data_IF_282941426414
#
_entry.id   IF_282941426414
#
_cell.length_a   1.000
_cell.length_b   1.000
_cell.length_c   1.000
_cell.angle_alpha   90.00
_cell.angle_beta   90.00
_cell.angle_gamma   90.00
#
_symmetry.space_group_name_H-M   'P 1'
#
loop_
_entity.id
_entity.type
_entity.pdbx_description
1 polymer ?
#
# COMPACT_ATOMS: atom_id res chain seq x y z
N UNK A 1 21.26 -50.74 11.28
CA UNK A 1 21.35 -48.93 10.95
C UNK A 1 20.59 -48.21 11.35
N UNK A 2 21.16 -47.25 12.23
CA UNK A 2 20.56 -46.50 13.63
C UNK A 2 19.39 -45.74 13.15
N UNK A 3 18.40 -46.31 13.44
CA UNK A 3 17.33 -44.99 14.01
C UNK A 3 17.76 -44.03 14.90
N UNK A 4 17.62 -42.94 13.93
CA UNK A 4 18.24 -41.65 14.63
C UNK A 4 16.86 -41.79 15.41
N UNK A 5 16.76 -41.20 16.89
CA UNK A 5 16.19 -40.98 18.15
C UNK A 5 15.67 -39.59 17.82
N UNK A 6 14.50 -39.16 17.31
CA UNK A 6 14.37 -37.53 17.75
C UNK A 6 13.85 -37.59 19.13
N UNK A 7 14.84 -37.05 19.58
CA UNK A 7 14.86 -36.51 21.26
C UNK A 7 13.99 -35.49 21.24
N UNK A 8 13.11 -35.25 22.28
CA UNK A 8 12.03 -34.54 22.24
C UNK A 8 12.76 -33.67 23.14
N UNK A 9 13.19 -32.74 23.00
CA UNK A 9 13.65 -30.95 23.48
C UNK A 9 12.42 -31.00 24.81
N UNK A 10 12.67 -31.34 25.95
CA UNK A 10 11.60 -30.38 26.69
C UNK A 10 11.49 -28.87 26.61
N UNK A 11 10.20 -29.16 26.00
CA UNK A 11 9.72 -27.63 26.00
C UNK A 11 9.26 -27.21 27.51
N UNK A 12 10.50 -26.69 27.66
CA UNK A 12 10.34 -25.74 29.09
C UNK A 12 9.44 -24.93 29.38
N UNK A 13 8.03 -24.94 30.72
CA UNK A 13 6.93 -24.65 30.82
C UNK A 13 7.26 -22.55 30.29
N UNK A 14 7.17 -22.60 29.04
CA UNK A 14 6.99 -20.87 28.88
C UNK A 14 6.49 -20.46 30.43
N UNK A 15 6.89 -19.42 31.05
CA UNK A 15 5.98 -18.75 31.60
C UNK A 15 5.12 -18.08 31.10
N UNK A 16 3.83 -18.47 31.26
CA UNK A 16 2.55 -17.32 31.08
C UNK A 16 2.61 -15.79 30.96
N UNK A 17 2.30 -15.20 30.28
CA UNK A 17 3.05 -13.72 30.07
C UNK A 17 1.98 -13.36 31.29
N UNK A 18 2.24 -12.69 32.30
CA UNK A 18 1.70 -11.51 33.08
C UNK A 18 0.92 -10.18 32.45
N UNK A 19 -0.18 -10.44 31.98
CA UNK A 19 -0.56 -9.59 31.05
C UNK A 19 -0.96 -8.10 32.29
N UNK A 20 -0.44 -7.53 33.63
CA UNK A 20 0.10 -6.63 34.02
C UNK A 20 0.96 -6.26 34.19
N UNK A 21 2.40 -7.37 33.36
CA UNK A 21 3.56 -6.67 33.29
C UNK A 21 3.86 -5.83 31.76
N UNK A 22 4.47 -4.86 32.26
CA UNK A 22 5.21 -4.58 30.35
C UNK A 22 5.61 -5.63 29.75
N UNK A 23 5.55 -5.55 28.50
CA UNK A 23 7.12 -6.18 27.84
C UNK A 23 8.17 -5.75 27.80
N UNK A 24 8.16 -4.59 27.85
CA UNK A 24 9.49 -3.51 28.11
C UNK A 24 9.46 -2.52 29.24
N UNK A 25 10.58 -2.77 30.45
CA UNK A 25 9.90 -1.60 31.70
C UNK A 25 10.18 0.06 30.80
N UNK A 26 9.17 0.94 31.17
CA UNK A 26 9.46 2.39 30.65
C UNK A 26 10.19 3.13 30.34
N UNK A 27 11.70 2.90 31.14
CA UNK A 27 12.70 3.69 30.91
C UNK A 27 13.43 2.98 30.32
N UNK A 28 13.53 1.68 29.71
CA UNK A 28 14.31 0.79 28.70
C UNK A 28 13.56 1.51 27.30
N UNK A 29 12.40 1.32 27.46
CA UNK A 29 11.55 1.95 26.56
C UNK A 29 11.88 3.57 26.08
N UNK A 30 11.99 4.27 26.57
CA UNK A 30 12.66 5.87 26.57
C UNK A 30 14.11 5.64 26.35
N UNK A 31 14.88 4.92 26.72
CA UNK A 31 16.17 4.82 26.64
C UNK A 31 15.86 4.50 24.81
N UNK A 32 15.96 3.08 24.31
CA UNK A 32 15.78 2.38 22.97
C UNK A 32 14.97 3.71 22.13
N UNK A 33 13.89 4.51 22.81
CA UNK A 33 13.06 5.06 21.82
C UNK A 33 14.02 6.27 21.75
N UNK A 34 15.10 7.22 22.19
CA UNK A 34 15.84 7.50 22.02
C UNK A 34 16.91 7.05 20.84
N UNK A 35 17.70 5.87 21.48
CA UNK A 35 18.42 5.34 20.59
C UNK A 35 18.06 5.06 18.92
N UNK A 36 16.59 4.74 18.70
CA UNK A 36 15.93 4.89 17.75
C UNK A 36 15.99 6.07 16.61
N UNK A 37 15.69 7.21 17.67
CA UNK A 37 15.44 8.35 16.90
C UNK A 37 17.01 9.12 16.36
N UNK A 38 17.78 8.48 17.83
CA UNK A 38 19.42 9.09 16.72
C UNK A 38 19.44 8.63 15.78
N UNK A 39 19.04 6.91 15.34
CA UNK A 39 19.83 6.19 14.28
C UNK A 39 18.89 6.55 13.14
N UNK A 40 17.62 7.76 12.97
CA UNK A 40 16.65 8.04 12.34
C UNK A 40 17.23 9.39 11.77
N UNK A 41 17.94 10.51 12.73
CA UNK A 41 18.69 11.52 12.74
C UNK A 41 19.55 11.30 11.40
N UNK A 42 20.52 10.60 12.35
CA UNK A 42 21.94 10.01 11.39
C UNK A 42 21.69 9.82 9.93
N UNK A 43 20.68 9.15 9.76
CA UNK A 43 20.10 8.03 8.22
C UNK A 43 19.95 9.79 7.37
N UNK A 44 19.17 10.31 8.18
CA UNK A 44 18.34 11.71 7.37
C UNK A 44 19.08 12.60 6.72
N UNK A 45 20.08 13.32 8.06
CA UNK A 45 21.08 13.90 8.00
C UNK A 45 22.15 13.78 6.87
N UNK A 46 22.53 12.52 7.29
CA UNK A 46 23.82 11.82 6.68
C UNK A 46 23.53 11.22 5.05
N UNK A 47 21.95 11.28 4.40
CA UNK A 47 21.78 10.70 3.35
C UNK A 47 22.63 10.93 1.94
N UNK A 48 23.06 12.75 2.27
CA UNK A 48 23.83 13.03 1.01
C UNK A 48 24.89 12.43 0.89
N UNK A 49 25.85 12.76 1.58
CA UNK A 49 27.40 11.73 1.77
C UNK A 49 27.58 10.43 1.43
N UNK A 50 26.11 9.62 1.47
CA UNK A 50 26.32 8.17 1.11
C UNK A 50 25.33 7.86 -0.47
N UNK A 51 26.05 6.89 -0.96
CA UNK A 51 25.57 7.00 -2.33
C UNK A 51 24.45 6.49 -2.76
N UNK A 52 23.79 6.78 -4.04
CA UNK A 52 22.27 6.72 -3.81
C UNK A 52 21.68 5.44 -4.05
N UNK A 53 22.50 4.48 -4.13
CA UNK A 53 21.87 3.55 -4.42
C UNK A 53 22.98 2.25 -4.36
N UNK A 54 22.94 1.43 -3.22
CA UNK A 54 24.04 0.22 -3.08
C UNK A 54 23.15 -1.40 -3.22
N UNK A 55 23.69 -2.22 -4.10
CA UNK A 55 23.69 -3.48 -4.18
C UNK A 55 23.76 -4.07 -2.46
N UNK A 56 22.85 -4.79 -1.97
CA UNK A 56 23.06 -6.14 -0.81
C UNK A 56 24.03 -7.27 -1.91
N UNK A 57 25.09 -6.95 -1.18
CA UNK A 57 25.71 -8.44 -1.77
C UNK A 57 25.02 -9.80 -1.44
N UNK A 58 25.45 -11.05 -2.14
CA UNK A 58 24.83 -11.77 -2.41
C UNK A 58 25.11 -12.73 -0.58
N UNK A 59 26.41 -12.78 -0.09
CA UNK A 59 26.01 -13.05 0.93
C UNK A 59 25.55 -12.22 2.62
N UNK A 60 25.20 -11.16 2.27
CA UNK A 60 24.41 -10.11 3.22
C UNK A 60 23.10 -10.66 2.81
N UNK A 61 22.43 -10.85 1.60
CA UNK A 61 21.13 -11.06 1.37
C UNK A 61 21.23 -12.88 2.20
N UNK A 62 21.91 -13.25 1.19
CA UNK A 62 21.89 -14.91 2.54
C UNK A 62 21.76 -15.12 3.76
N UNK A 63 22.33 -13.59 4.24
CA UNK A 63 22.15 -14.46 5.66
C UNK A 63 21.02 -13.29 6.26
N UNK A 64 20.71 -12.63 5.46
CA UNK A 64 19.09 -11.80 5.87
C UNK A 64 18.21 -12.79 5.38
N UNK A 65 17.89 -13.75 4.75
CA UNK A 65 17.20 -14.76 4.40
C UNK A 65 17.22 -16.40 5.02
N UNK A 66 18.49 -16.53 5.85
CA UNK A 66 18.71 -17.73 6.34
C UNK A 66 18.73 -16.90 7.55
N UNK A 67 18.47 -16.60 8.06
CA UNK A 67 18.33 -16.26 9.29
C UNK A 67 17.64 -17.47 10.40
N UNK A 68 17.87 -18.11 11.35
CA UNK A 68 17.18 -19.11 11.79
C UNK A 68 16.01 -18.40 13.02
N UNK A 69 14.93 -19.37 12.64
CA UNK A 69 13.76 -18.88 13.55
C UNK A 69 14.07 -18.54 15.14
N UNK A 70 14.42 -17.84 16.38
CA UNK A 70 15.26 -17.62 17.36
C UNK A 70 14.13 -18.33 18.31
N UNK A 71 14.76 -19.10 19.15
CA UNK A 71 13.60 -19.99 20.34
C UNK A 71 13.56 -19.42 21.75
N UNK A 72 14.55 -18.11 21.73
CA UNK A 72 14.46 -16.96 23.02
C UNK A 72 14.47 -15.98 22.71
N UNK A 73 14.21 -14.72 23.29
CA UNK A 73 14.28 -13.61 22.91
C UNK A 73 15.16 -12.77 23.05
N UNK A 74 16.03 -12.10 21.89
CA UNK A 74 17.29 -11.24 22.14
C UNK A 74 17.24 -10.02 22.72
N UNK A 75 17.80 -9.20 23.30
CA UNK A 75 18.19 -8.35 23.79
C UNK A 75 18.07 -7.21 22.69
N UNK A 76 16.96 -5.94 22.52
CA UNK A 76 16.02 -4.84 21.94
C UNK A 76 17.62 -4.26 21.48
N UNK A 77 18.66 -4.06 22.42
CA UNK A 77 19.47 -3.37 21.93
C UNK A 77 19.94 -3.91 20.74
N UNK A 78 20.52 -5.35 20.49
CA UNK A 78 21.08 -6.09 19.42
C UNK A 78 20.25 -5.92 18.55
N UNK A 79 19.32 -6.06 18.21
CA UNK A 79 17.75 -5.55 17.15
C UNK A 79 17.97 -4.55 16.78
N UNK A 80 18.44 -3.43 17.47
CA UNK A 80 18.73 -2.21 17.05
C UNK A 80 20.15 -2.14 15.92
N UNK A 81 20.97 -2.58 16.91
CA UNK A 81 22.46 -2.47 16.22
C UNK A 81 21.78 -3.57 14.51
N UNK A 82 21.65 -4.50 14.63
CA UNK A 82 21.24 -5.36 13.46
C UNK A 82 20.33 -4.71 12.44
N UNK A 83 19.32 -3.80 12.95
CA UNK A 83 19.07 -3.00 11.96
C UNK A 83 20.04 -2.36 11.10
N UNK A 84 20.32 -1.26 12.38
CA UNK A 84 21.39 -0.21 11.11
C UNK A 84 22.91 -0.97 10.38
N UNK A 85 23.02 -1.93 11.03
CA UNK A 85 23.86 -2.62 10.46
C UNK A 85 23.78 -3.26 8.74
N UNK A 86 22.58 -3.80 8.94
CA UNK A 86 22.32 -5.35 7.79
C UNK A 86 21.31 -4.47 6.92
N UNK A 87 20.13 -3.73 7.84
CA UNK A 87 18.69 -3.17 6.80
C UNK A 87 19.20 -1.89 6.28
N UNK A 88 19.83 -0.70 7.40
CA UNK A 88 19.54 0.26 7.01
C UNK A 88 21.06 0.68 6.33
N UNK A 89 21.89 0.14 6.76
CA UNK A 89 23.29 0.20 5.91
C UNK A 89 22.96 0.14 4.07
N UNK A 90 22.28 0.01 3.42
CA UNK A 90 22.31 -0.46 2.11
C UNK A 90 20.88 -0.16 1.47
N UNK A 91 20.00 1.22 1.72
CA UNK A 91 18.56 1.22 1.39
C UNK A 91 18.64 1.67 -0.08
N UNK A 92 17.33 1.31 -0.66
CA UNK A 92 17.10 1.54 -1.96
C UNK A 92 17.44 3.33 -2.78
N UNK A 93 17.12 3.50 -2.24
CA UNK A 93 17.90 5.19 -2.55
C UNK A 93 16.95 6.32 -2.38
N UNK A 94 15.84 5.82 -2.25
CA UNK A 94 14.23 6.72 -2.41
C UNK A 94 14.52 8.17 -2.01
N UNK A 95 14.85 7.78 -0.70
CA UNK A 95 15.15 9.52 0.57
C UNK A 95 16.56 10.43 -0.31
N UNK A 96 17.48 9.67 -1.01
CA UNK A 96 18.24 10.60 -1.30
C UNK A 96 18.22 11.78 -2.62
N UNK A 97 18.66 12.53 -2.60
CA UNK A 97 17.88 13.85 -3.28
C UNK A 97 18.56 13.90 -4.89
N UNK A 98 19.71 12.77 -5.37
CA UNK A 98 19.67 12.21 -6.17
C UNK A 98 18.93 10.99 -7.11
N UNK A 99 18.18 10.68 -5.99
CA UNK A 99 17.28 9.20 -6.88
C UNK A 99 16.41 10.05 -7.17
N UNK A 100 16.24 9.52 -8.66
CA UNK A 100 15.34 9.82 -9.93
C UNK A 100 14.77 8.62 -10.74
N UNK A 101 14.73 7.49 -9.33
CA UNK A 101 13.91 6.61 -10.26
C UNK A 101 12.68 6.74 -9.44
N UNK A 102 11.57 5.98 -10.80
CA UNK A 102 10.43 5.94 -10.02
C UNK A 102 9.84 7.32 -9.38
N UNK A 103 8.52 7.52 -8.62
CA UNK A 103 7.52 8.58 -8.06
C UNK A 103 8.00 8.15 -6.71
N UNK A 104 9.26 8.34 -6.22
CA UNK A 104 9.32 8.10 -4.97
C UNK A 104 9.83 9.33 -4.38
N UNK A 105 9.35 10.20 -2.71
CA UNK A 105 9.75 11.30 -2.18
C UNK A 105 10.40 10.91 -1.06
N UNK A 106 11.65 11.40 -0.28
CA UNK A 106 12.02 11.31 0.73
C UNK A 106 10.36 11.37 1.62
N UNK A 107 10.80 10.79 2.65
CA UNK A 107 9.48 11.30 4.04
C UNK A 107 9.83 12.14 4.74
N UNK A 108 8.81 13.04 5.06
CA UNK A 108 8.76 14.05 5.94
C UNK A 108 8.96 13.67 7.25
N UNK A 109 10.02 14.52 7.75
CA UNK A 109 11.07 14.57 9.23
C UNK A 109 9.87 13.96 10.10
N UNK A 110 8.74 14.81 10.00
CA UNK A 110 7.83 15.09 10.78
C UNK A 110 6.68 13.79 10.97
N UNK A 111 6.56 13.27 9.85
CA UNK A 111 5.66 11.93 9.39
C UNK A 111 6.31 10.82 10.42
N UNK A 112 7.54 10.76 10.05
CA UNK A 112 8.05 9.58 10.75
C UNK A 112 8.20 9.34 12.58
N UNK A 113 7.84 10.68 12.81
CA UNK A 113 7.79 11.02 14.16
C UNK A 113 6.21 11.16 14.63
N UNK A 114 5.33 11.11 13.75
CA UNK A 114 4.01 11.03 13.83
C UNK A 114 3.84 9.61 13.69
N UNK A 115 4.29 8.54 12.87
CA UNK A 115 4.31 6.97 13.06
C UNK A 115 4.49 6.23 13.89
N UNK A 116 5.79 6.97 14.74
CA UNK A 116 6.04 6.28 15.99
C UNK A 116 4.90 6.92 17.03
N UNK A 117 4.05 7.77 17.15
CA UNK A 117 2.84 7.90 18.14
C UNK A 117 1.84 7.38 17.26
N UNK A 118 1.53 7.13 16.02
CA UNK A 118 0.56 6.29 16.22
C UNK A 118 0.30 4.99 16.22
N UNK A 119 1.85 4.65 16.05
CA UNK A 119 2.39 2.79 16.46
C UNK A 119 2.25 2.83 17.81
N UNK A 120 2.01 3.76 19.08
CA UNK A 120 2.06 3.44 20.04
C UNK A 120 0.23 3.64 20.79
N UNK A 121 -0.13 4.36 19.74
CA UNK A 121 -1.92 4.66 19.79
C UNK A 121 -2.06 3.05 19.62
N UNK A 122 -1.62 2.25 17.91
CA UNK A 122 -2.46 1.58 17.63
C UNK A 122 -3.88 1.32 17.58
N UNK A 123 -4.60 2.81 16.75
CA UNK A 123 -6.28 2.38 16.66
C UNK A 123 -6.75 1.24 16.07
N UNK A 124 -7.21 0.50 16.53
CA UNK A 124 -8.85 -0.19 15.51
C UNK A 124 -9.51 0.39 15.08
N UNK A 125 -9.66 1.13 13.89
CA UNK A 125 -10.66 2.11 13.28
C UNK A 125 -11.72 1.26 13.06
N UNK A 126 -12.15 0.05 13.35
CA UNK A 126 -12.98 -0.78 12.63
C UNK A 126 -14.17 -0.48 13.40
N UNK A 127 -14.28 -0.25 14.70
CA UNK A 127 -15.67 0.70 15.12
C UNK A 127 -14.99 1.52 16.64
N UNK A 128 -16.42 1.92 16.87
CA UNK A 128 -15.99 3.11 18.04
C UNK A 128 -15.87 4.18 17.63
N UNK A 129 -15.72 5.32 18.53
CA UNK A 129 -15.89 6.84 18.81
C UNK A 129 -14.48 7.45 19.22
N UNK A 130 -13.53 7.38 18.90
CA UNK A 130 -12.07 8.02 18.87
C UNK A 130 -11.17 8.93 17.67
N UNK A 131 -10.04 9.79 18.12
CA UNK A 131 -9.93 10.59 17.54
C UNK A 131 -9.51 10.52 16.28
N UNK A 132 -8.80 9.19 15.76
CA UNK A 132 -8.23 8.94 14.72
C UNK A 132 -9.18 9.02 13.22
N UNK A 133 -10.18 8.78 13.50
CA UNK A 133 -11.54 8.51 12.23
C UNK A 133 -11.38 9.73 12.13
N UNK A 134 -11.73 10.77 13.01
CA UNK A 134 -12.05 12.41 12.40
C UNK A 134 -10.71 12.80 12.07
N UNK A 135 -9.38 13.03 12.50
CA UNK A 135 -8.10 13.01 11.71
C UNK A 135 -8.26 12.83 10.54
N UNK A 136 -8.64 11.48 10.21
CA UNK A 136 -8.64 11.04 8.82
C UNK A 136 -9.48 11.92 8.03
N UNK A 137 -10.47 12.10 8.48
CA UNK A 137 -11.41 12.57 7.91
C UNK A 137 -11.22 14.19 7.32
N UNK A 138 -10.33 14.81 8.55
CA UNK A 138 -9.91 15.88 8.04
C UNK A 138 -8.79 16.05 7.00
N UNK A 139 -8.10 14.85 6.94
CA UNK A 139 -7.00 15.04 5.83
C UNK A 139 -7.67 14.88 4.70
N UNK A 140 -8.34 13.82 4.30
CA UNK A 140 -8.77 13.73 3.00
C UNK A 140 -9.76 14.92 2.81
N UNK A 141 -10.41 15.57 3.81
CA UNK A 141 -10.96 17.04 3.58
C UNK A 141 -10.04 18.08 2.76
N UNK A 142 -8.65 18.34 3.47
CA UNK A 142 -7.51 18.74 3.27
C UNK A 142 -7.05 18.80 1.85
N UNK A 143 -7.08 17.83 1.44
CA UNK A 143 -6.40 16.63 0.28
C UNK A 143 -7.73 17.41 -0.99
N UNK A 144 -9.04 17.13 -0.90
CA UNK A 144 -9.64 17.42 -1.47
C UNK A 144 -9.80 19.23 -1.46
N UNK A 145 -9.53 20.03 -0.73
CA UNK A 145 -9.28 21.03 -1.00
C UNK A 145 -8.25 21.62 -1.30
N UNK A 146 -6.68 21.03 -1.34
CA UNK A 146 -5.55 20.91 -2.40
C UNK A 146 -5.64 21.15 -3.63
N UNK A 147 -6.81 19.52 -4.33
CA UNK A 147 -6.98 19.74 -5.74
C UNK A 147 -7.69 20.33 -6.44
N UNK A 148 -8.67 21.11 -5.05
CA UNK A 148 -10.48 21.74 -5.58
C UNK A 148 -11.53 21.20 -5.66
N UNK A 149 -11.30 19.73 -4.91
CA UNK A 149 -12.39 19.26 -5.26
C UNK A 149 -13.57 19.73 -4.34
N UNK A 150 -15.01 19.14 -4.71
CA UNK A 150 -15.64 19.79 -3.62
C UNK A 150 -15.91 19.48 -2.29
N UNK A 151 -16.00 19.62 -1.52
CA UNK A 151 -16.05 18.74 0.11
C UNK A 151 -17.54 18.52 0.77
N UNK A 152 -18.39 19.47 0.19
CA UNK A 152 -19.84 19.19 0.73
C UNK A 152 -20.13 18.59 0.04
N UNK A 153 -21.01 17.17 0.94
CA UNK A 153 -21.31 16.43 0.46
C UNK A 153 -20.43 14.93 -0.24
N UNK A 154 -18.96 14.90 0.22
CA UNK A 154 -17.83 14.64 -0.50
C UNK A 154 -17.21 13.48 0.58
N UNK A 155 -16.73 12.14 0.83
CA UNK A 155 -15.72 11.71 1.67
C UNK A 155 -14.70 10.85 0.52
N UNK A 156 -14.02 10.37 1.64
CA UNK A 156 -12.61 9.62 0.37
C UNK A 156 -12.33 9.10 2.01
N UNK A 157 -11.45 8.05 1.25
CA UNK A 157 -10.70 6.96 2.57
C UNK A 157 -9.48 7.44 2.65
N UNK A 158 -7.95 7.35 3.22
CA UNK A 158 -6.96 6.45 3.05
C UNK A 158 -6.85 4.90 2.61
N UNK A 159 -6.09 4.62 2.01
CA UNK A 159 -5.63 3.24 1.62
C UNK A 159 -4.25 3.25 1.67
N UNK A 160 -3.89 1.83 1.61
CA UNK A 160 -2.64 1.28 1.36
C UNK A 160 -1.55 1.43 0.09
N UNK A 161 -2.59 2.34 -1.35
CA UNK A 161 -1.85 2.47 -2.17
C UNK A 161 -2.33 2.74 -3.10
N UNK A 162 -2.43 3.10 -4.33
CA UNK A 162 -2.81 3.27 -5.44
C UNK A 162 -3.69 2.65 -6.16
N UNK A 163 -3.08 0.51 -5.74
CA UNK A 163 -3.68 0.09 -6.60
C UNK A 163 -5.13 -0.41 -5.63
N UNK A 164 -4.60 -0.33 -4.45
CA UNK A 164 -6.31 -0.26 -3.29
C UNK A 164 -7.44 0.58 -3.78
N UNK A 165 -6.45 2.05 -4.03
CA UNK A 165 -7.64 2.97 -4.40
C UNK A 165 -8.32 2.70 -5.58
N UNK A 166 -7.73 2.39 -6.69
CA UNK A 166 -7.98 2.11 -8.06
C UNK A 166 -9.06 0.72 -7.67
N UNK A 167 -9.27 -0.07 -7.28
CA UNK A 167 -9.76 -1.43 -6.78
C UNK A 167 -11.07 -1.01 -6.25
N UNK A 168 -10.93 0.19 -5.14
CA UNK A 168 -12.21 0.53 -4.33
C UNK A 168 -12.74 1.12 -5.57
N UNK A 169 -12.40 2.10 -6.15
CA UNK A 169 -13.26 2.87 -6.82
C UNK A 169 -13.96 2.17 -8.04
N UNK A 170 -13.32 1.31 -8.55
CA UNK A 170 -13.62 0.69 -9.85
C UNK A 170 -14.72 -0.42 -8.86
N UNK A 171 -14.45 -1.12 -8.24
CA UNK A 171 -15.80 -2.12 -7.10
C UNK A 171 -16.67 -0.13 -6.86
N UNK A 172 -16.47 0.14 -6.88
CA UNK A 172 -17.91 1.38 -6.28
C UNK A 172 -18.77 1.58 -7.53
N UNK A 173 -17.86 1.87 -8.53
CA UNK A 173 -18.08 2.16 -10.04
C UNK A 173 -19.14 1.54 -10.86
N UNK A 174 -18.61 -0.30 -10.26
CA UNK A 174 -19.84 -0.94 -10.80
C UNK A 174 -20.70 -1.73 -9.89
N UNK A 175 -20.78 -1.05 -8.43
CA UNK A 175 -21.72 -1.44 -8.16
C UNK A 175 -22.98 -0.61 -8.19
N UNK A 176 -22.29 0.71 -8.30
CA UNK A 176 -23.21 2.06 -8.92
C UNK A 176 -24.29 1.65 -9.93
N UNK A 177 -23.48 1.14 -11.13
CA UNK A 177 -24.36 0.31 -12.16
C UNK A 177 -24.90 -1.24 -12.05
N UNK A 178 -24.49 -1.70 -11.69
CA UNK A 178 -25.74 -2.53 -11.18
C UNK A 178 -26.66 -2.36 -10.42
N UNK A 179 -26.85 -1.56 -9.46
CA UNK A 179 -27.77 -1.42 -9.14
C UNK A 179 -28.56 -0.50 -9.68
N UNK A 180 -28.55 0.39 -10.68
CA UNK A 180 -29.13 0.94 -11.69
C UNK A 180 -29.88 0.53 -13.06
N UNK A 181 -29.29 -0.81 -13.12
CA UNK A 181 -29.73 -2.28 -13.89
C UNK A 181 -30.82 -3.30 -12.97
N UNK A 182 -30.60 -2.88 -11.72
CA UNK A 182 -31.87 -3.76 -10.79
C UNK A 182 -31.19 -4.71 -10.37
N UNK A 183 -29.60 -4.85 -10.70
CA UNK A 183 -29.11 -5.61 -10.03
C UNK A 183 -27.92 -5.86 -8.57
N UNK A 184 -28.72 -6.60 -7.63
CA UNK A 184 -28.41 -7.07 -6.21
C UNK A 184 -26.87 -7.65 -6.92
N UNK A 185 -25.83 -7.06 -6.76
CA UNK A 185 -24.69 -7.69 -7.31
C UNK A 185 -24.14 -8.40 -5.23
N UNK A 186 -24.51 -7.75 -4.54
CA UNK A 186 -23.82 -7.80 -3.30
C UNK A 186 -24.20 -9.33 -2.97
N UNK A 187 -25.79 -9.95 -3.36
CA UNK A 187 -26.08 -10.95 -3.08
C UNK A 187 -26.23 -11.84 -3.98
N UNK A 188 -25.98 -11.72 -5.35
CA UNK A 188 -26.06 -12.89 -6.60
C UNK A 188 -24.74 -12.80 -6.91
N UNK A 189 -24.00 -11.91 -6.62
CA UNK A 189 -22.37 -11.95 -7.55
C UNK A 189 -22.33 -11.76 -9.04
N UNK A 190 -21.63 -11.84 -9.42
CA UNK A 190 -21.10 -11.36 -10.92
C UNK A 190 -22.18 -12.31 -12.03
N UNK A 191 -22.20 -13.67 -11.41
CA UNK A 191 -22.62 -14.55 -11.99
C UNK A 191 -24.18 -14.34 -12.73
N UNK A 192 -24.50 -15.34 -13.81
CA UNK A 192 -25.93 -15.36 -14.80
C UNK A 192 -25.94 -14.28 -15.85
N UNK A 193 -27.05 -14.73 -16.76
CA UNK A 193 -27.17 -13.81 -17.71
C UNK A 193 -27.61 -12.75 -17.63
N UNK A 194 -26.25 -11.54 -17.54
CA UNK A 194 -26.32 -10.42 -17.44
C UNK A 194 -24.95 -9.43 -18.84
N UNK A 195 -25.53 -8.34 -19.49
CA UNK A 195 -24.54 -7.68 -20.08
C UNK A 195 -22.92 -7.58 -19.49
N UNK A 196 -22.25 -8.01 -20.14
CA UNK A 196 -20.94 -7.64 -19.69
C UNK A 196 -20.56 -6.26 -19.82
N UNK A 197 -19.72 -6.46 -18.07
CA UNK A 197 -19.76 -4.60 -17.88
C UNK A 197 -17.96 -4.64 -19.00
N UNK A 198 -17.92 -3.42 -19.17
CA UNK A 198 -17.13 -2.58 -19.64
C UNK A 198 -16.04 -1.32 -19.04
N UNK A 199 -15.08 -1.29 -19.52
CA UNK A 199 -13.97 -0.80 -18.40
C UNK A 199 -13.17 0.21 -19.69
N UNK A 200 -12.87 1.01 -19.40
CA UNK A 200 -11.88 2.27 -20.73
C UNK A 200 -10.84 2.64 -19.96
N UNK A 201 -9.98 2.19 -20.36
CA UNK A 201 -8.19 2.87 -20.26
C UNK A 201 -7.61 3.52 -20.98
N UNK A 202 -6.26 4.13 -20.84
CA UNK A 202 -5.67 4.69 -22.09
C UNK A 202 -4.59 3.69 -22.19
N UNK A 203 -4.21 3.68 -22.94
CA UNK A 203 -2.52 2.97 -23.64
C UNK A 203 -1.67 3.12 -22.61
N UNK A 204 -1.52 4.05 -22.07
CA UNK A 204 -0.41 4.77 -20.99
C UNK A 204 -1.29 4.60 -19.44
N UNK A 205 -2.20 3.84 -19.48
CA UNK A 205 -2.83 3.36 -18.39
C UNK A 205 -1.95 2.42 -17.31
N UNK A 206 -2.22 2.88 -15.93
CA UNK A 206 -1.11 2.08 -14.81
C UNK A 206 -2.05 0.74 -15.28
N UNK A 207 -1.02 -0.57 -15.19
CA UNK A 207 -1.10 -1.68 -15.13
C UNK A 207 -2.18 -2.31 -13.61
N UNK A 208 -2.50 -1.60 -12.48
CA UNK A 208 -2.98 -1.67 -11.20
C UNK A 208 -4.71 -1.69 -11.77
N UNK A 209 -5.24 -0.93 -12.89
CA UNK A 209 -6.48 -0.93 -13.53
C UNK A 209 -6.45 -2.36 -13.82
N UNK A 210 -5.62 -3.55 -15.12
CA UNK A 210 -5.78 -4.49 -15.24
C UNK A 210 -5.95 -5.48 -14.46
N UNK A 211 -4.72 -5.18 -13.01
CA UNK A 211 -5.40 -6.25 -11.85
C UNK A 211 -6.28 -5.86 -10.82
N UNK A 212 -7.17 -4.60 -10.55
CA UNK A 212 -8.32 -4.71 -10.71
C UNK A 212 -9.19 -5.08 -11.14
N UNK A 213 -9.38 -5.69 -12.49
CA UNK A 213 -10.41 -5.94 -13.36
C UNK A 213 -10.55 -7.44 -13.51
N UNK A 214 -9.46 -8.28 -13.26
CA UNK A 214 -9.02 -9.21 -12.78
C UNK A 214 -9.64 -10.34 -11.66
N UNK A 215 -9.23 -9.29 -10.39
CA UNK A 215 -9.49 -8.97 -9.14
C UNK A 215 -10.63 -9.26 -8.50
N UNK A 216 -11.47 -8.07 -9.50
CA UNK A 216 -12.81 -8.08 -9.78
C UNK A 216 -13.39 -8.97 -9.96
N UNK A 217 -12.92 -9.94 -11.00
CA UNK A 217 -13.51 -11.22 -11.83
C UNK A 217 -14.05 -10.53 -12.96
N UNK A 218 -13.77 -9.60 -13.77
CA UNK A 218 -14.47 -9.00 -14.89
C UNK A 218 -13.28 -9.63 -15.84
N UNK A 219 -11.75 -10.38 -15.78
CA UNK A 219 -11.28 -10.30 -16.39
C UNK A 219 -10.36 -9.35 -17.69
N UNK A 220 -9.91 -9.83 -18.33
CA UNK A 220 -8.89 -8.63 -19.09
C UNK A 220 -10.31 -8.29 -20.67
N UNK A 221 -11.05 -9.34 -20.11
CA UNK A 221 -11.25 -8.70 -21.62
C UNK A 221 -12.70 -7.94 -21.49
N UNK A 222 -12.86 -7.17 -21.00
CA UNK A 222 -13.91 -6.64 -20.24
C UNK A 222 -13.12 -5.14 -19.90
N UNK A 223 -11.78 -5.01 -20.25
CA UNK A 223 -11.20 -4.19 -20.90
C UNK A 223 -10.91 -3.31 -21.76
N UNK A 224 -11.38 -1.95 -22.17
CA UNK A 224 -10.58 -1.37 -23.37
C UNK A 224 -10.05 -0.90 -23.46
N UNK A 225 -9.06 -1.06 -24.30
CA UNK A 225 -7.45 -0.12 -24.01
C UNK A 225 -7.88 1.50 -25.10
N UNK A 226 -7.88 2.54 -24.90
CA UNK A 226 -8.26 3.54 -25.86
C UNK A 226 -7.24 3.92 -26.39
N UNK A 227 -7.11 4.64 -27.57
CA UNK A 227 -6.05 5.55 -27.89
C UNK A 227 -5.11 6.59 -27.50
N UNK A 228 -4.64 7.19 -27.64
CA UNK A 228 -3.81 8.75 -27.42
C UNK A 228 -3.56 9.57 -28.34
N UNK A 229 -3.38 10.62 -27.37
CA UNK A 229 -3.13 11.85 -29.26
C UNK A 229 -1.27 12.05 -29.20
N UNK A 230 -0.88 12.86 -29.47
CA UNK A 230 0.53 12.96 -29.60
C UNK A 230 1.10 13.55 -28.42
N UNK A 231 0.32 13.68 -27.63
CA UNK A 231 0.58 14.07 -25.88
C UNK A 231 0.99 12.99 -25.01
N UNK A 232 0.25 11.71 -25.25
CA UNK A 232 0.05 10.47 -24.73
C UNK A 232 -0.83 10.73 -23.57
N UNK A 233 -2.33 11.70 -24.19
CA UNK A 233 -3.10 11.70 -23.09
C UNK A 233 -4.57 10.84 -23.83
N UNK A 234 -5.34 10.66 -23.43
CA UNK A 234 -6.14 9.69 -23.71
C UNK A 234 -7.10 10.56 -24.99
N UNK A 235 -7.26 9.86 -26.20
CA UNK A 235 -8.26 10.76 -26.94
C UNK A 235 -9.69 10.82 -26.72
N UNK A 236 -10.34 11.96 -26.72
CA UNK A 236 -11.58 11.55 -26.40
C UNK A 236 -13.09 11.44 -27.35
N UNK A 237 -12.40 11.64 -28.32
CA UNK A 237 -13.20 10.96 -29.40
C UNK A 237 -12.91 9.39 -30.03
N UNK A 238 -11.72 8.96 -29.79
CA UNK A 238 -12.06 7.51 -29.62
C UNK A 238 -12.49 7.02 -28.72
N UNK A 239 -12.76 7.40 -27.40
CA UNK A 239 -13.22 7.25 -26.27
C UNK A 239 -14.36 7.15 -26.43
N UNK A 240 -15.10 7.96 -27.11
CA UNK A 240 -16.85 8.02 -27.66
C UNK A 240 -17.09 7.10 -28.64
N UNK A 241 -15.95 7.28 -29.84
CA UNK A 241 -16.52 5.79 -30.55
C UNK A 241 -16.90 4.53 -30.06
N UNK A 242 -15.58 3.95 -29.11
CA UNK A 242 -15.36 2.81 -28.26
C UNK A 242 -16.60 2.88 -27.42
N UNK A 243 -17.22 3.90 -26.79
CA UNK A 243 -18.57 4.06 -25.43
C UNK A 243 -19.47 3.52 -26.66
N UNK A 244 -19.48 3.74 -27.87
CA UNK A 244 -20.97 3.91 -28.21
C UNK A 244 -20.80 2.72 -29.22
N UNK A 245 -19.77 2.09 -29.83
CA UNK A 245 -19.66 0.46 -30.35
C UNK A 245 -19.84 -0.36 -29.26
N UNK A 246 -19.50 -0.40 -28.10
CA UNK A 246 -19.55 -1.35 -26.99
C UNK A 246 -21.25 -1.48 -26.83
N UNK A 247 -22.10 -0.24 -26.82
CA UNK A 247 -23.12 -0.16 -25.87
C UNK A 247 -24.08 -1.22 -27.55
N UNK A 248 -24.02 -0.61 -29.37
CA UNK A 248 -24.83 -1.16 -29.63
C UNK A 248 -23.87 -3.14 -29.73
N UNK A 249 -23.32 -3.22 -29.29
CA UNK A 249 -22.61 -4.56 -28.94
C UNK A 249 -22.80 -5.02 -27.89
N UNK A 250 -23.99 -4.67 -27.29
CA UNK A 250 -24.94 -5.17 -25.90
C UNK A 250 -23.55 -5.26 -24.44
N UNK A 251 -22.62 -4.55 -24.65
CA UNK A 251 -21.67 -4.14 -23.44
C UNK A 251 -22.76 -3.33 -22.17
N UNK A 252 -22.04 -3.08 -21.36
CA UNK A 252 -22.51 -2.44 -20.62
C UNK A 252 -21.20 -1.55 -20.41
N UNK A 253 -20.85 -0.35 -20.57
CA UNK A 253 -19.88 0.49 -20.04
C UNK A 253 -19.98 0.97 -18.47
N UNK A 254 -19.32 0.82 -17.60
CA UNK A 254 -19.07 1.63 -16.33
C UNK A 254 -18.42 2.58 -15.80
N UNK A 255 -16.96 2.30 -16.12
CA UNK A 255 -15.65 3.23 -15.62
C UNK A 255 -15.19 3.47 -16.79
N UNK A 256 -14.49 4.96 -17.12
CA UNK A 256 -13.31 5.08 -18.02
C UNK A 256 -12.23 5.54 -16.68
N UNK A 257 -11.14 5.10 -16.44
CA UNK A 257 -10.07 5.12 -15.84
C UNK A 257 -8.86 6.15 -16.55
N UNK A 258 -9.19 7.25 -15.96
CA UNK A 258 -8.21 8.57 -16.39
C UNK A 258 -7.13 8.99 -15.67
N UNK A 259 -5.93 8.80 -16.25
CA UNK A 259 -4.41 9.38 -15.39
C UNK A 259 -4.37 10.93 -15.67
N UNK A 260 -4.21 11.59 -14.77
CA UNK A 260 -3.59 12.63 -14.83
C UNK A 260 -2.18 12.39 -14.32
N UNK A 261 -1.38 12.62 -15.21
CA UNK A 261 0.60 12.13 -14.92
C UNK A 261 0.58 10.51 -15.09
N UNK A 262 0.68 10.02 -16.26
CA UNK A 262 1.02 8.56 -16.33
C UNK A 262 2.39 8.58 -15.63
N UNK A 263 2.52 6.64 -15.41
CA UNK A 263 3.77 6.66 -14.73
C UNK A 263 4.79 6.40 -16.08
N UNK A 264 4.98 6.51 -17.29
CA UNK A 264 6.13 6.45 -18.26
C UNK A 264 6.15 7.57 -18.79
N UNK A 265 5.11 8.91 -18.81
CA UNK A 265 5.70 9.91 -19.59
C UNK A 265 5.58 11.12 -18.84
#
# INVERSE_FOLDING_TARGET
>A
MTSTDRSSVPRGATPTPDPARPAIEPEDLRRLGYRAVDLVVDHLAGIRARPVFQATSPDERQALLEQPLPIDGAPPDEILDQIASQVMSRPMGNGHPRFFGYINSPPAPIGVMAELLAAALNPSCAGGDHAAIYLERTAVRWLMELVGFPTRGSMGLLVSGGSTATLTCLAAARQRVAREDGWDMRTHGLQGDRPRLRLYLAEEGHNCIRKAAELMGLGQSALRTVGTDDRFRMDVASLRRAVAEDRSAGWRPFCVAASAGAVAT
#
